data_IF_713020345328
#
_entry.id   IF_713020345328
#
_cell.length_a   1.000
_cell.length_b   1.000
_cell.length_c   1.000
_cell.angle_alpha   90.00
_cell.angle_beta   90.00
_cell.angle_gamma   90.00
#
_symmetry.space_group_name_H-M   'P 1'
#
loop_
_entity.id
_entity.type
_entity.pdbx_description
1 polymer ?
#
# COMPACT_ATOMS: atom_id res chain seq x y z
N UNK A 1 -25.10 -8.89 -24.07
CA UNK A 1 -25.25 -7.66 -23.59
C UNK A 1 -24.06 -7.08 -23.82
N UNK A 2 -23.02 -6.98 -23.20
CA UNK A 2 -21.79 -5.65 -23.09
C UNK A 2 -20.90 -6.54 -23.89
N UNK A 3 -20.84 -7.88 -24.46
CA UNK A 3 -19.96 -8.26 -25.65
C UNK A 3 -20.62 -7.70 -26.97
N UNK A 4 -22.12 -8.28 -27.11
CA UNK A 4 -22.78 -7.95 -28.19
C UNK A 4 -22.53 -6.18 -28.99
N UNK A 5 -22.39 -5.50 -27.58
CA UNK A 5 -22.94 -4.24 -28.09
C UNK A 5 -21.12 -3.42 -28.68
N UNK A 6 -20.16 -4.38 -28.25
CA UNK A 6 -18.75 -4.49 -28.86
C UNK A 6 -18.85 -4.97 -30.23
N UNK A 7 -20.08 -5.21 -30.81
CA UNK A 7 -19.96 -5.75 -31.47
C UNK A 7 -20.17 -5.06 -33.24
N UNK A 8 -21.12 -3.66 -32.80
CA UNK A 8 -21.98 -3.00 -33.07
C UNK A 8 -20.83 -1.49 -33.69
N UNK A 9 -21.02 -1.48 -35.08
CA UNK A 9 -20.05 -0.60 -36.09
C UNK A 9 -19.89 1.28 -35.14
N UNK A 10 -21.34 1.31 -34.88
CA UNK A 10 -21.06 2.67 -33.96
C UNK A 10 -20.93 2.51 -32.78
N UNK A 11 -19.95 2.19 -32.14
CA UNK A 11 -19.90 2.60 -30.87
C UNK A 11 -19.00 3.91 -30.22
N UNK A 12 -19.93 4.48 -29.04
CA UNK A 12 -19.36 5.61 -28.94
C UNK A 12 -18.60 5.63 -27.54
N UNK A 13 -18.08 6.81 -26.99
CA UNK A 13 -17.29 6.47 -25.74
C UNK A 13 -17.93 6.01 -24.70
N UNK A 14 -19.55 6.54 -24.24
CA UNK A 14 -20.22 5.54 -23.32
C UNK A 14 -19.87 4.37 -23.15
N UNK A 15 -20.32 3.21 -24.55
CA UNK A 15 -20.10 1.91 -24.88
C UNK A 15 -18.88 1.50 -24.39
N UNK A 16 -17.71 2.17 -24.80
CA UNK A 16 -16.18 1.43 -24.60
C UNK A 16 -16.35 1.78 -22.71
N UNK A 17 -16.95 2.63 -22.18
CA UNK A 17 -16.37 3.25 -21.10
C UNK A 17 -17.51 2.07 -19.96
N UNK A 18 -18.44 1.68 -20.66
CA UNK A 18 -19.50 0.39 -19.94
C UNK A 18 -18.79 -0.47 -19.83
N UNK A 19 -18.40 -0.84 -20.87
CA UNK A 19 -17.79 -1.99 -21.12
C UNK A 19 -16.40 -2.15 -20.62
N UNK A 20 -15.45 -0.97 -20.33
CA UNK A 20 -14.52 -1.26 -19.83
C UNK A 20 -14.79 -1.39 -18.18
N UNK A 21 -15.86 -0.95 -17.64
CA UNK A 21 -16.10 -1.25 -16.39
C UNK A 21 -16.72 -2.69 -16.23
N UNK A 22 -17.28 -3.27 -16.76
CA UNK A 22 -17.64 -4.66 -17.08
C UNK A 22 -16.64 -5.77 -16.74
N UNK A 23 -15.74 -5.03 -17.51
CA UNK A 23 -13.99 -5.71 -17.48
C UNK A 23 -13.28 -5.71 -16.61
N UNK A 24 -13.08 -4.58 -15.71
CA UNK A 24 -12.45 -4.57 -14.31
C UNK A 24 -13.32 -5.50 -13.13
N UNK A 25 -14.80 -5.12 -13.34
CA UNK A 25 -15.33 -6.17 -12.17
C UNK A 25 -15.31 -7.43 -12.52
N UNK A 26 -15.32 -7.81 -13.82
CA UNK A 26 -14.91 -9.30 -13.94
C UNK A 26 -13.13 -9.19 -13.20
N UNK A 27 -12.68 -9.18 -13.70
CA UNK A 27 -11.21 -8.99 -13.19
C UNK A 27 -11.09 -9.29 -11.56
N UNK A 28 -12.05 -8.06 -11.06
CA UNK A 28 -11.61 -7.95 -9.81
C UNK A 28 -12.22 -9.28 -9.23
N UNK A 29 -13.58 -9.61 -9.65
CA UNK A 29 -14.30 -10.73 -9.13
C UNK A 29 -13.69 -12.17 -9.25
N UNK A 30 -12.99 -12.58 -10.43
CA UNK A 30 -12.27 -13.49 -10.85
C UNK A 30 -11.22 -13.62 -10.29
N UNK A 31 -10.46 -13.04 -10.20
CA UNK A 31 -9.26 -13.39 -9.59
C UNK A 31 -9.51 -13.44 -8.00
N UNK A 32 -10.67 -12.46 -6.74
CA UNK A 32 -10.97 -13.02 -6.13
C UNK A 32 -11.40 -14.11 -5.75
N UNK A 33 -12.57 -14.70 -6.90
CA UNK A 33 -12.82 -16.03 -6.52
C UNK A 33 -11.44 -17.11 -6.91
N UNK A 34 -10.62 -16.80 -7.60
CA UNK A 34 -9.62 -17.72 -7.41
C UNK A 34 -10.03 -18.61 -9.40
N UNK A 35 -10.71 -17.85 -10.03
CA UNK A 35 -11.40 -18.17 -11.28
C UNK A 35 -10.46 -17.68 -12.79
N UNK A 36 -9.08 -18.07 -12.56
CA UNK A 36 -8.19 -17.65 -13.23
C UNK A 36 -8.26 -17.69 -14.99
N UNK A 37 -9.14 -18.73 -15.38
CA UNK A 37 -9.69 -19.10 -16.32
C UNK A 37 -9.63 -17.96 -18.18
N UNK A 38 -10.39 -17.37 -17.51
CA UNK A 38 -11.22 -15.80 -18.52
C UNK A 38 -10.07 -14.78 -17.96
N UNK A 39 -9.27 -14.41 -16.89
CA UNK A 39 -8.56 -13.28 -16.26
C UNK A 39 -7.66 -12.79 -17.58
N UNK A 40 -6.62 -13.82 -18.29
CA UNK A 40 -6.11 -13.28 -19.04
C UNK A 40 -6.75 -12.83 -20.45
N UNK A 41 -8.19 -13.22 -21.29
CA UNK A 41 -8.49 -12.66 -21.82
C UNK A 41 -8.92 -11.27 -21.59
N UNK A 42 -9.37 -11.48 -20.38
CA UNK A 42 -10.58 -9.71 -19.97
C UNK A 42 -9.31 -8.71 -19.80
N UNK A 43 -8.05 -9.25 -19.26
CA UNK A 43 -7.21 -8.34 -19.12
C UNK A 43 -6.62 -7.50 -20.62
N UNK A 44 -6.51 -8.71 -21.31
CA UNK A 44 -6.49 -8.62 -23.29
C UNK A 44 -7.44 -7.41 -23.87
N UNK A 45 -8.33 -7.81 -23.42
CA UNK A 45 -10.04 -6.69 -24.00
C UNK A 45 -9.78 -5.38 -23.36
N UNK A 46 -9.22 -5.50 -22.19
CA UNK A 46 -9.34 -3.93 -20.98
C UNK A 46 -8.04 -3.50 -21.93
N UNK A 47 -6.59 -3.63 -21.76
CA UNK A 47 -6.02 -3.38 -22.62
C UNK A 47 -5.66 -2.92 -24.35
N UNK A 48 -6.85 -3.30 -24.76
CA UNK A 48 -6.75 -2.79 -26.40
C UNK A 48 -8.21 -1.74 -26.41
N UNK A 49 -8.51 -1.33 -25.29
CA UNK A 49 -9.95 -0.28 -25.36
C UNK A 49 -9.13 1.01 -25.35
N UNK A 50 -9.51 2.23 -25.87
CA UNK A 50 -8.62 3.41 -26.32
C UNK A 50 -10.23 4.21 -24.81
N UNK A 51 -9.49 4.32 -24.04
CA UNK A 51 -10.23 5.00 -22.76
C UNK A 51 -9.49 6.31 -22.86
N UNK A 52 -10.08 7.37 -22.75
CA UNK A 52 -9.86 8.96 -22.76
C UNK A 52 -8.96 9.34 -21.36
N UNK A 53 -7.74 9.30 -22.00
CA UNK A 53 -6.85 9.96 -20.69
C UNK A 53 -7.63 11.07 -19.73
N UNK A 54 -8.35 11.56 -20.15
CA UNK A 54 -8.86 12.34 -19.56
C UNK A 54 -10.03 11.93 -18.17
N UNK A 55 -10.08 10.97 -18.54
CA UNK A 55 -11.59 9.98 -17.52
C UNK A 55 -9.90 9.24 -16.37
N UNK A 56 -9.68 9.92 -15.86
CA UNK A 56 -8.84 9.56 -14.57
C UNK A 56 -9.65 8.20 -13.30
N UNK A 57 -10.53 8.64 -13.34
CA UNK A 57 -11.43 7.49 -13.12
C UNK A 57 -10.69 5.59 -13.62
N UNK A 58 -11.68 6.10 -14.64
CA UNK A 58 -11.84 4.59 -15.34
C UNK A 58 -10.14 4.29 -15.73
N UNK A 59 -9.35 5.29 -15.93
CA UNK A 59 -7.77 4.98 -16.10
C UNK A 59 -7.14 4.07 -14.82
N UNK A 60 -7.14 4.67 -13.72
CA UNK A 60 -6.85 4.28 -12.68
C UNK A 60 -7.29 2.57 -11.87
N UNK A 61 -8.51 2.92 -12.57
CA UNK A 61 -8.98 1.65 -12.39
C UNK A 61 -8.80 0.29 -13.51
N UNK A 62 -8.75 0.72 -14.61
CA UNK A 62 -7.95 -0.19 -15.57
C UNK A 62 -6.60 -0.74 -15.10
N UNK A 63 -5.66 0.42 -15.11
CA UNK A 63 -4.44 0.00 -14.35
C UNK A 63 -4.37 -1.12 -13.03
N UNK A 64 -5.14 -0.63 -12.29
CA UNK A 64 -5.55 -1.29 -10.56
C UNK A 64 -6.05 -3.02 -11.76
N UNK A 65 -6.85 -2.77 -12.34
CA UNK A 65 -7.40 -4.44 -12.85
C UNK A 65 -6.35 -5.13 -13.43
N UNK A 66 -5.71 -4.47 -14.33
CA UNK A 66 -4.50 -5.28 -14.79
C UNK A 66 -3.10 -5.72 -13.96
N UNK A 67 -3.24 -4.72 -13.07
CA UNK A 67 -1.80 -4.97 -12.24
C UNK A 67 -2.71 -6.00 -11.18
N UNK A 68 -4.14 -6.48 -11.27
CA UNK A 68 -4.50 -7.92 -10.17
C UNK A 68 -4.05 -9.14 -11.16
N UNK A 69 -3.91 -9.05 -12.19
CA UNK A 69 -3.77 -10.45 -13.15
C UNK A 69 -2.24 -10.53 -13.10
N UNK A 70 -1.73 -9.99 -12.49
CA UNK A 70 0.00 -10.35 -11.90
C UNK A 70 0.07 -11.24 -10.53
N UNK A 71 0.76 -12.07 -10.35
CA UNK A 71 1.43 -12.52 -9.13
C UNK A 71 1.66 -11.53 -7.94
N UNK A 72 2.36 -10.70 -8.07
CA UNK A 72 2.71 -9.45 -7.41
C UNK A 72 1.55 -8.49 -6.88
N UNK A 73 0.60 -8.06 -7.73
CA UNK A 73 -0.35 -7.55 -7.68
C UNK A 73 -1.76 -8.43 -7.04
N UNK A 74 -2.23 -9.66 -6.90
CA UNK A 74 -2.51 -10.49 -6.31
C UNK A 74 -1.74 -10.45 -4.72
N UNK A 75 -0.25 -10.31 -4.95
CA UNK A 75 0.08 -10.50 -3.18
C UNK A 75 -0.18 -9.21 -2.53
N UNK A 76 0.30 -8.15 -3.75
CA UNK A 76 -0.37 -7.11 -2.96
C UNK A 76 -1.99 -6.46 -2.28
N UNK A 77 -2.75 -7.32 -3.12
CA UNK A 77 -4.17 -6.91 -2.88
C UNK A 77 -4.40 -7.90 -1.51
N UNK A 78 -4.08 -9.52 -1.59
CA UNK A 78 -3.84 -10.02 -0.37
C UNK A 78 -3.78 -9.33 0.80
N UNK A 79 -2.58 -8.33 1.05
CA UNK A 79 -2.06 -7.84 1.81
C UNK A 79 -2.72 -6.74 2.67
N UNK A 80 -3.00 -5.97 1.66
CA UNK A 80 -4.68 -4.82 1.66
C UNK A 80 -5.56 -5.63 2.50
N UNK A 81 -5.95 -6.72 2.39
CA UNK A 81 -7.29 -7.83 2.36
C UNK A 81 -6.73 -8.25 3.71
N UNK A 82 -5.48 -8.41 4.33
CA UNK A 82 -4.80 -8.36 5.60
C UNK A 82 -4.92 -7.04 6.56
N UNK A 83 -4.48 -6.23 5.92
CA UNK A 83 -4.35 -5.20 6.52
C UNK A 83 -5.60 -4.17 7.39
N UNK A 84 -6.70 -4.80 6.51
CA UNK A 84 -8.22 -4.16 6.85
C UNK A 84 -8.55 -5.15 8.07
N UNK A 85 -8.31 -6.49 8.05
CA UNK A 85 -8.55 -7.37 9.01
C UNK A 85 -8.07 -7.12 10.12
N UNK A 86 -7.19 -5.94 10.39
CA UNK A 86 -6.04 -6.18 11.35
C UNK A 86 -4.67 -6.95 11.47
N UNK A 87 -4.22 -7.92 10.68
CA UNK A 87 -3.38 -8.61 10.61
C UNK A 87 -2.15 -8.22 9.97
N UNK A 88 -1.66 -7.58 10.83
CA UNK A 88 -0.92 -6.71 10.43
C UNK A 88 0.09 -7.06 10.38
N UNK A 89 0.66 -8.15 10.83
CA UNK A 89 1.99 -8.72 10.81
C UNK A 89 1.81 -10.21 9.32
N UNK A 90 1.22 -10.41 9.07
CA UNK A 90 1.06 -11.24 7.92
C UNK A 90 0.74 -10.06 6.63
N UNK A 91 0.24 -9.05 6.56
CA UNK A 91 0.37 -8.17 5.52
C UNK A 91 1.75 -7.66 6.23
N UNK A 92 2.03 -7.30 6.90
CA UNK A 92 3.98 -6.82 6.38
C UNK A 92 4.39 -7.84 5.97
N UNK A 93 5.03 -9.01 6.18
CA UNK A 93 5.92 -10.46 5.97
C UNK A 93 5.42 -10.27 4.26
N UNK A 94 4.12 -10.34 3.51
CA UNK A 94 3.57 -9.74 1.95
C UNK A 94 4.58 -9.16 1.20
N UNK A 95 4.16 -7.63 2.30
CA UNK A 95 4.84 -6.34 1.15
C UNK A 95 6.44 -6.66 1.60
N UNK A 96 6.89 -7.12 2.63
CA UNK A 96 8.74 -7.73 3.02
C UNK A 96 9.10 -8.38 1.95
N UNK A 97 8.00 -9.52 1.73
CA UNK A 97 8.66 -10.83 0.48
C UNK A 97 8.68 -9.79 -0.95
N UNK A 98 7.88 -9.03 -1.00
CA UNK A 98 7.67 -8.29 -2.49
C UNK A 98 8.95 -7.40 -2.31
N UNK A 99 9.18 -6.49 -1.40
CA UNK A 99 10.33 -5.79 -1.43
C UNK A 99 11.72 -6.19 -1.69
N UNK A 100 11.70 -7.30 -0.69
CA UNK A 100 13.00 -8.12 -1.25
C UNK A 100 13.09 -8.94 -2.71
N UNK A 101 12.12 -8.96 -2.99
CA UNK A 101 11.88 -9.93 -4.56
C UNK A 101 12.18 -8.67 -5.52
N UNK A 102 12.40 -7.81 -5.33
CA UNK A 102 13.16 -6.18 -6.23
C UNK A 102 11.90 -5.37 -6.89
N UNK A 103 10.63 -5.51 -6.03
CA UNK A 103 9.78 -4.27 -6.23
C UNK A 103 9.70 -3.20 -5.06
N UNK A 104 10.80 -2.53 -5.04
CA UNK A 104 10.64 -1.12 -4.16
C UNK A 104 10.17 -0.09 -4.37
N UNK A 105 8.95 0.11 -5.24
CA UNK A 105 8.50 1.07 -5.86
C UNK A 105 8.28 2.02 -4.57
N UNK A 106 7.83 3.05 -4.83
CA UNK A 106 7.10 3.94 -3.62
C UNK A 106 6.02 3.43 -3.06
N UNK A 107 5.01 3.12 -3.72
CA UNK A 107 4.09 2.61 -3.38
C UNK A 107 4.06 1.13 -2.23
N UNK A 108 4.94 0.70 -2.34
CA UNK A 108 6.00 -0.66 -1.68
C UNK A 108 6.03 0.10 -0.28
N UNK A 109 6.96 0.76 -0.54
CA UNK A 109 7.76 1.61 0.80
C UNK A 109 7.34 2.03 1.65
N UNK A 110 6.17 2.51 1.10
CA UNK A 110 4.93 3.34 2.00
C UNK A 110 4.00 2.01 2.63
N UNK A 111 3.60 0.99 2.26
CA UNK A 111 3.07 0.61 2.56
C UNK A 111 3.65 -0.76 3.82
N UNK A 112 4.85 -0.63 3.12
CA UNK A 112 5.98 -1.35 4.31
C UNK A 112 6.24 -0.67 5.46
N UNK A 113 5.97 0.64 5.40
CA UNK A 113 6.20 0.89 6.69
C UNK A 113 5.25 1.30 7.32
N UNK A 114 3.86 1.81 7.03
CA UNK A 114 2.67 1.70 7.65
C UNK A 114 2.17 0.53 8.34
N UNK A 115 2.77 -0.60 7.77
CA UNK A 115 2.74 -2.02 8.57
C UNK A 115 3.37 -2.83 9.84
N UNK A 116 4.74 -1.73 9.13
CA UNK A 116 5.95 -2.04 10.38
C UNK A 116 5.80 -1.10 11.63
N UNK A 117 4.81 0.13 11.34
CA UNK A 117 4.43 1.01 12.51
C UNK A 117 3.70 0.44 13.55
N UNK A 118 2.26 -0.22 12.28
CA UNK A 118 1.25 -0.95 13.14
C UNK A 118 1.47 -2.27 14.00
N UNK A 119 2.11 -2.96 13.64
CA UNK A 119 3.13 -4.05 14.50
C UNK A 119 3.66 -3.58 15.43
N UNK A 120 4.72 -2.50 15.58
CA UNK A 120 5.37 -2.08 16.49
C UNK A 120 4.87 -1.50 17.31
N UNK A 121 3.74 -0.44 17.28
CA UNK A 121 2.93 -0.06 18.12
C UNK A 121 1.96 -0.96 19.07
N UNK A 122 1.55 -2.01 18.24
CA UNK A 122 1.02 -3.28 18.75
C UNK A 122 2.10 -4.12 20.22
N UNK A 123 3.01 -3.87 20.14
CA UNK A 123 4.18 -4.00 20.74
C UNK A 123 4.08 -3.19 21.91
N UNK A 124 4.25 -2.03 21.70
CA UNK A 124 4.16 -1.29 22.35
C UNK A 124 3.31 -1.15 23.62
N UNK A 125 1.60 -1.68 23.35
CA UNK A 125 0.37 -1.07 23.68
C UNK A 125 0.33 -2.40 24.51
N UNK A 126 1.11 -3.48 24.14
CA UNK A 126 1.00 -4.58 25.19
C UNK A 126 1.20 -4.74 26.79
N UNK A 127 0.66 -5.49 27.71
CA UNK A 127 1.19 -5.12 28.84
C UNK A 127 2.52 -5.42 29.42
N UNK A 128 3.22 -6.28 28.77
CA UNK A 128 4.73 -6.28 28.55
C UNK A 128 4.70 -6.24 27.01
N UNK A 129 5.42 -4.39 27.06
CA UNK A 129 6.14 -4.12 26.20
C UNK A 129 7.01 -4.35 25.47
N UNK A 130 7.34 -5.57 24.07
CA UNK A 130 8.54 -5.90 23.43
C UNK A 130 8.89 -4.73 23.14
N UNK A 131 10.12 -3.62 23.64
CA UNK A 131 10.35 -2.47 22.96
C UNK A 131 11.60 -2.85 22.06
N UNK A 132 12.23 -4.07 22.45
CA UNK A 132 13.79 -4.17 21.58
C UNK A 132 12.79 -4.34 20.32
N UNK A 133 11.78 -5.07 20.18
CA UNK A 133 11.27 -5.94 18.41
C UNK A 133 10.71 -4.44 18.09
N UNK A 134 9.60 -3.71 18.65
CA UNK A 134 9.31 -1.92 18.67
C UNK A 134 10.81 -1.18 17.63
N UNK A 135 11.89 -1.65 18.38
CA UNK A 135 13.03 -0.65 17.74
C UNK A 135 13.42 -1.19 16.78
N UNK A 136 13.87 -2.47 16.45
CA UNK A 136 14.35 -3.09 15.17
C UNK A 136 12.76 -2.70 14.32
N UNK A 137 11.55 -2.62 13.91
CA UNK A 137 10.91 -2.17 13.52
C UNK A 137 11.45 -0.44 13.01
N UNK A 138 11.66 0.29 13.72
CA UNK A 138 12.11 1.84 13.76
C UNK A 138 13.43 1.76 12.68
N UNK A 139 13.99 0.95 13.19
CA UNK A 139 15.37 0.71 12.45
C UNK A 139 15.53 0.32 11.12
N UNK A 140 14.56 -1.03 10.76
CA UNK A 140 14.04 -1.29 9.18
C UNK A 140 13.74 0.03 8.67
N UNK A 141 12.46 0.81 8.89
CA UNK A 141 11.98 2.02 8.57
C UNK A 141 13.33 3.19 8.63
N UNK A 142 14.08 3.34 8.69
CA UNK A 142 15.06 3.94 8.68
C UNK A 142 15.40 3.77 6.97
N UNK A 143 15.77 2.76 7.02
CA UNK A 143 16.35 2.16 5.93
C UNK A 143 15.75 2.36 4.54
N UNK A 144 14.22 2.59 4.66
CA UNK A 144 13.27 2.78 3.42
C UNK A 144 13.17 3.78 2.80
N UNK A 145 13.48 4.32 1.63
CA UNK A 145 13.25 5.55 0.63
C UNK A 145 11.64 6.18 0.77
N UNK A 146 11.00 6.23 1.88
CA UNK A 146 9.77 6.41 1.80
C UNK A 146 9.96 8.29 1.75
N UNK A 147 8.74 8.59 1.12
CA UNK A 147 9.09 10.31 0.85
C UNK A 147 8.93 10.93 2.52
N UNK A 148 9.56 12.12 2.73
CA UNK A 148 9.53 12.95 3.61
C UNK A 148 9.58 14.66 3.21
N UNK A 149 8.83 15.43 4.01
CA UNK A 149 8.05 15.25 5.23
C UNK A 149 6.58 13.80 5.36
N UNK A 150 6.54 13.32 6.15
CA UNK A 150 4.52 12.24 5.79
C UNK A 150 4.48 12.11 6.73
N UNK A 151 3.12 11.75 7.15
CA UNK A 151 2.41 11.32 8.17
C UNK A 151 2.99 9.74 8.95
N UNK A 152 3.48 8.97 8.06
CA UNK A 152 4.35 7.71 8.59
C UNK A 152 5.48 7.97 9.23
N UNK A 153 6.52 8.71 8.42
CA UNK A 153 7.30 9.46 9.60
C UNK A 153 7.30 9.86 10.89
N UNK A 154 6.37 10.70 11.07
CA UNK A 154 5.69 11.36 12.14
C UNK A 154 5.43 10.61 13.23
N UNK A 155 4.51 9.27 12.77
CA UNK A 155 4.50 7.98 13.85
C UNK A 155 5.85 7.21 13.67
N UNK A 156 6.64 7.19 13.29
CA UNK A 156 8.04 6.53 13.44
C UNK A 156 8.58 7.97 14.67
N UNK A 157 8.76 8.58 14.32
CA UNK A 157 8.93 9.78 15.45
C UNK A 157 8.44 9.97 16.85
N UNK A 158 6.58 9.56 16.64
CA UNK A 158 6.53 9.00 18.25
C UNK A 158 6.87 7.53 18.68
N UNK A 159 6.68 6.52 18.17
CA UNK A 159 7.37 5.49 18.18
C UNK A 159 8.62 5.50 19.02
N UNK A 160 9.92 6.22 18.31
CA UNK A 160 10.98 6.27 18.94
C UNK A 160 11.05 7.22 20.59
N UNK A 161 10.24 8.38 20.52
CA UNK A 161 9.86 8.30 21.32
C UNK A 161 9.59 7.77 23.03
N UNK A 162 8.20 7.01 22.29
CA UNK A 162 7.37 6.21 23.45
C UNK A 162 9.24 5.20 24.28
N UNK A 163 9.44 4.91 22.55
CA UNK A 163 10.90 3.74 23.46
C UNK A 163 11.71 4.87 24.27
N UNK A 164 12.01 5.78 24.06
CA UNK A 164 12.99 6.37 24.76
C UNK A 164 12.79 6.73 25.55
N UNK A 165 11.56 7.08 26.40
CA UNK A 165 10.31 7.60 27.54
C UNK A 165 11.13 5.88 28.54
N UNK A 166 10.90 4.95 28.17
CA UNK A 166 11.09 3.49 28.72
C UNK A 166 12.61 3.52 28.65
N UNK A 167 13.52 4.20 28.27
CA UNK A 167 15.37 4.52 28.59
C UNK A 167 15.75 3.38 27.49
N UNK A 168 15.39 2.83 26.58
CA UNK A 168 15.42 1.84 25.27
C UNK A 168 16.00 2.28 23.92
N UNK A 169 15.86 3.63 23.69
CA UNK A 169 16.64 4.64 22.60
C UNK A 169 17.08 5.72 23.03
N UNK A 170 18.38 6.05 22.80
CA UNK A 170 18.80 7.42 22.90
C UNK A 170 18.12 8.77 21.98
N UNK A 171 17.30 9.72 22.32
CA UNK A 171 17.17 10.64 21.26
C UNK A 171 18.20 11.22 20.94
N UNK A 172 19.29 11.28 21.53
CA UNK A 172 20.44 12.39 20.86
C UNK A 172 21.20 11.62 19.45
N UNK A 173 21.01 10.30 19.73
CA UNK A 173 21.54 9.45 18.45
C UNK A 173 20.43 9.47 17.31
N UNK A 174 19.90 9.61 18.02
CA UNK A 174 18.02 9.11 16.61
C UNK A 174 18.30 10.33 15.48
N UNK A 175 18.39 11.61 16.87
CA UNK A 175 17.88 12.87 16.51
C UNK A 175 19.15 13.26 15.10
N UNK A 176 20.13 12.30 14.96
CA UNK A 176 21.55 12.60 14.31
C UNK A 176 20.63 11.86 12.74
N UNK A 177 19.98 10.84 12.57
CA UNK A 177 19.68 9.62 11.77
C UNK A 177 18.27 10.65 11.59
N UNK A 178 17.67 10.40 12.44
CA UNK A 178 16.15 11.19 11.80
C UNK A 178 16.23 12.56 10.52
N UNK A 179 16.76 13.09 10.70
CA UNK A 179 16.90 14.72 9.93
C UNK A 179 15.68 15.15 10.50
N UNK A 180 16.23 16.43 11.06
CA UNK A 180 14.78 17.30 11.87
C UNK A 180 14.66 17.90 11.02
N UNK A 181 15.15 18.45 9.70
CA UNK A 181 14.27 19.29 8.55
C UNK A 181 12.77 18.34 8.14
N UNK A 182 12.80 17.20 8.28
CA UNK A 182 11.19 16.34 8.05
C UNK A 182 10.45 15.91 8.81
N UNK A 183 10.16 16.98 9.76
CA UNK A 183 9.64 17.59 11.10
C UNK A 183 8.23 18.36 10.88
N UNK A 184 7.27 17.67 10.99
CA UNK A 184 5.99 18.29 10.75
C UNK A 184 5.15 19.13 11.98
N UNK A 185 4.46 20.24 11.22
CA UNK A 185 3.94 21.09 12.54
C UNK A 185 3.61 20.21 13.64
N UNK A 186 2.75 19.63 13.19
CA UNK A 186 1.86 18.56 14.30
C UNK A 186 2.69 17.62 14.84
N UNK A 187 3.68 17.67 14.62
CA UNK A 187 4.90 16.79 15.43
C UNK A 187 5.82 17.58 16.92
N UNK A 188 5.21 19.38 16.88
CA UNK A 188 5.87 19.91 18.13
C UNK A 188 4.33 20.23 18.46
N UNK A 189 3.14 19.97 18.55
CA UNK A 189 2.17 20.34 19.08
C UNK A 189 1.37 19.14 20.24
N UNK A 190 2.70 18.12 20.30
CA UNK A 190 2.78 17.42 21.87
C UNK A 190 3.29 18.09 22.76
N UNK A 191 4.06 18.89 22.43
CA UNK A 191 5.17 19.57 23.27
C UNK A 191 5.17 21.46 23.77
N UNK A 192 3.89 21.64 22.57
CA UNK A 192 3.73 23.03 23.15
C UNK A 192 2.21 22.80 24.50
N UNK A 193 3.08 23.40 25.63
CA UNK A 193 2.46 24.21 26.49
C UNK A 193 1.12 25.05 26.75
#
# INVERSE_FOLDING_TARGET
>A
MALELMEISDKDDWDIKAFGWCLVDLIKRDVKSGHQKNVANYAQQLEGLKIDPSDNILTEQRQYALKLCTPSGQEIQKAKDLSKQEKHLEALNIYRKIFNSGDQSEDIQKSLAWEQYRVAKAMIDQDLPNLNEAKNYLNDYLKLKTKKPSQVHSCFLWLADEIAKKGKLNMVSFARIWNLECLRPDDYERYRK
#
